data_IF_086345832083
#
_entry.id   IF_086345832083
#
_cell.length_a   1.000
_cell.length_b   1.000
_cell.length_c   1.000
_cell.angle_alpha   90.00
_cell.angle_beta   90.00
_cell.angle_gamma   90.00
#
_symmetry.space_group_name_H-M   'P 1'
#
loop_
_entity.id
_entity.type
_entity.pdbx_description
1 polymer ?
#
# COMPACT_ATOMS: atom_id res chain seq x y z
N UNK A 1 -57.64 -29.28 9.63
CA UNK A 1 -57.60 -27.59 9.78
C UNK A 1 -56.57 -26.95 8.90
N UNK A 2 -56.82 -26.43 8.23
CA UNK A 2 -56.06 -25.41 7.29
C UNK A 2 -55.60 -24.14 8.14
N UNK A 3 -54.77 -23.72 8.01
CA UNK A 3 -53.65 -22.00 8.23
C UNK A 3 -52.83 -22.16 8.51
N UNK A 4 -51.51 -21.41 8.07
CA UNK A 4 -52.00 -20.52 6.70
C UNK A 4 -50.33 -19.71 6.95
N UNK A 5 -49.97 -19.56 5.59
CA UNK A 5 -49.20 -19.57 4.89
C UNK A 5 -48.48 -17.82 5.32
N UNK A 6 -47.36 -17.27 5.58
CA UNK A 6 -46.70 -15.88 5.08
C UNK A 6 -45.66 -16.03 5.26
N UNK A 7 -44.84 -16.31 3.45
CA UNK A 7 -43.59 -15.88 3.29
C UNK A 7 -43.65 -14.36 3.28
N UNK A 8 -42.68 -13.57 4.06
CA UNK A 8 -42.82 -12.44 3.77
C UNK A 8 -41.72 -11.98 2.34
N UNK A 9 -41.93 -12.14 1.21
CA UNK A 9 -41.83 -11.02 0.47
C UNK A 9 -41.81 -9.97 0.53
N UNK A 10 -40.26 -9.23 0.99
CA UNK A 10 -39.43 -8.08 1.42
C UNK A 10 -39.13 -7.34 0.32
N UNK A 11 -40.30 -6.21 -0.13
CA UNK A 11 -39.33 -5.57 -1.09
C UNK A 11 -39.06 -4.18 -0.52
N UNK A 12 -37.58 -3.98 -0.27
CA UNK A 12 -37.47 -2.54 0.21
C UNK A 12 -36.10 -2.51 0.31
N UNK A 13 -35.85 -1.47 -1.06
CA UNK A 13 -34.71 -0.95 -1.18
C UNK A 13 -33.27 -1.48 -1.62
N UNK A 14 -32.47 -1.50 -2.39
CA UNK A 14 -30.82 -1.61 -2.70
C UNK A 14 -30.11 -0.98 -1.60
N UNK A 15 -30.20 -2.07 -0.12
CA UNK A 15 -29.09 -1.85 0.71
C UNK A 15 -27.54 -2.15 0.29
N UNK A 16 -26.56 -0.74 -0.07
CA UNK A 16 -25.52 -0.70 0.09
C UNK A 16 -24.85 -1.85 -1.34
N UNK A 17 -25.05 -1.02 -2.60
CA UNK A 17 -23.55 -1.07 -3.42
C UNK A 17 -22.71 0.09 -2.77
N UNK A 18 -22.21 -0.41 -1.61
CA UNK A 18 -20.76 0.78 -1.09
C UNK A 18 -20.17 0.27 -1.95
N UNK A 19 -19.55 0.32 -3.09
CA UNK A 19 -18.02 0.47 -3.43
C UNK A 19 -17.39 0.59 -2.99
N UNK A 20 -17.25 0.22 -1.39
CA UNK A 20 -15.96 0.78 -0.56
C UNK A 20 -14.66 -0.14 -1.74
N UNK A 21 -14.54 1.00 -2.97
CA UNK A 21 -13.20 0.98 -3.27
C UNK A 21 -12.27 1.88 -1.97
N UNK A 22 -11.63 0.74 -1.36
CA UNK A 22 -10.63 1.29 -0.53
C UNK A 22 -9.80 2.49 -1.18
N UNK A 23 -10.98 4.00 -0.82
CA UNK A 23 -9.63 5.18 -1.07
C UNK A 23 -8.87 5.18 0.17
N UNK A 24 -7.72 4.62 -0.74
CA UNK A 24 -6.41 5.26 -0.30
C UNK A 24 -6.59 6.16 0.69
N UNK A 25 -5.96 6.12 2.12
CA UNK A 25 -6.26 7.84 2.30
C UNK A 25 -5.08 8.38 1.79
N UNK A 26 -5.91 9.70 1.69
CA UNK A 26 -5.07 10.56 0.35
C UNK A 26 -3.78 11.21 0.91
N UNK A 27 -2.79 10.64 0.80
CA UNK A 27 -1.44 10.82 1.32
C UNK A 27 -0.77 12.14 1.12
N UNK A 28 -0.65 13.37 2.03
CA UNK A 28 -0.52 14.64 1.39
C UNK A 28 0.61 14.28 0.24
N UNK A 29 0.52 14.60 -1.20
CA UNK A 29 1.82 14.31 -1.87
C UNK A 29 3.02 15.12 -2.15
N UNK A 30 2.13 16.31 -0.76
CA UNK A 30 3.11 17.91 -0.92
C UNK A 30 3.97 17.09 0.39
N UNK A 31 3.39 16.65 1.46
CA UNK A 31 4.53 16.44 2.50
C UNK A 31 5.36 14.88 1.96
N UNK A 32 5.22 14.33 0.77
CA UNK A 32 5.86 13.62 0.40
C UNK A 32 6.99 14.05 -0.54
N UNK A 33 7.27 15.14 -1.45
CA UNK A 33 7.55 15.77 -1.95
C UNK A 33 8.73 16.62 -1.12
N UNK A 34 8.45 17.28 0.21
CA UNK A 34 9.77 17.54 1.29
C UNK A 34 10.85 16.31 1.39
N UNK A 35 10.22 15.34 2.26
CA UNK A 35 11.13 14.34 2.20
C UNK A 35 11.73 13.61 1.30
N UNK A 36 11.24 13.92 -0.13
CA UNK A 36 12.24 13.20 -1.30
C UNK A 36 13.05 13.98 -1.66
N UNK A 37 13.63 15.34 -1.38
CA UNK A 37 14.02 16.56 -1.65
C UNK A 37 15.81 16.17 -1.15
N UNK A 38 16.27 14.50 -1.66
CA UNK A 38 17.55 14.17 -1.34
C UNK A 38 18.39 13.75 -2.95
N UNK A 39 19.78 13.42 -2.84
CA UNK A 39 20.46 12.50 -3.42
C UNK A 39 21.30 11.46 -2.51
N UNK A 40 21.30 10.52 -3.24
CA UNK A 40 22.59 9.31 -2.85
C UNK A 40 23.30 8.67 -3.87
N UNK A 41 24.47 8.34 -4.07
CA UNK A 41 24.61 7.14 -4.90
C UNK A 41 24.39 5.91 -5.25
N UNK A 42 23.94 4.52 -5.58
CA UNK A 42 23.63 3.60 -5.71
C UNK A 42 25.01 2.82 -5.70
N UNK A 43 24.65 1.74 -4.84
CA UNK A 43 26.17 0.66 -4.86
C UNK A 43 26.70 0.01 -6.30
N UNK A 44 25.90 0.77 -7.82
CA UNK A 44 26.38 0.73 -8.70
C UNK A 44 27.21 1.98 -8.98
N UNK A 45 27.15 2.97 -8.29
CA UNK A 45 27.51 4.12 -8.37
C UNK A 45 26.48 5.43 -9.35
N UNK A 46 26.20 4.95 -9.61
CA UNK A 46 24.78 5.80 -9.97
C UNK A 46 24.00 7.14 -9.52
N UNK A 47 24.30 8.21 -9.99
CA UNK A 47 23.72 8.96 -9.20
C UNK A 47 21.79 9.13 -8.58
N UNK A 48 21.41 9.06 -7.75
CA UNK A 48 20.17 9.00 -7.55
C UNK A 48 19.13 10.27 -6.65
N UNK A 49 18.64 10.34 -7.22
CA UNK A 49 17.76 11.57 -7.25
C UNK A 49 16.71 11.37 -6.26
N UNK A 50 15.95 11.39 -4.80
CA UNK A 50 14.63 11.12 -4.39
C UNK A 50 13.66 11.49 -4.71
N UNK A 51 13.50 12.53 -5.32
CA UNK A 51 12.34 13.08 -6.34
C UNK A 51 12.01 12.21 -7.51
N UNK A 52 12.19 11.16 -8.24
CA UNK A 52 12.17 10.06 -8.80
C UNK A 52 11.07 9.03 -8.56
N UNK A 53 10.79 9.09 -6.99
CA UNK A 53 10.04 8.30 -6.29
C UNK A 53 8.84 9.11 -6.03
N UNK A 54 8.72 10.30 -6.24
CA UNK A 54 7.27 10.99 -6.34
C UNK A 54 6.07 10.17 -7.10
N UNK A 55 4.92 9.99 -6.27
CA UNK A 55 3.79 9.73 -6.93
C UNK A 55 4.00 7.92 -7.02
N UNK A 56 4.68 7.53 -6.34
CA UNK A 56 4.95 5.60 -6.63
C UNK A 56 4.92 4.96 -5.17
N UNK A 57 3.75 4.79 -5.18
CA UNK A 57 4.15 3.43 -4.13
C UNK A 57 5.78 3.00 -3.44
N UNK A 58 6.20 3.58 -2.37
CA UNK A 58 7.89 3.09 -2.21
C UNK A 58 8.09 3.35 -0.52
N UNK A 59 8.54 2.04 -0.11
CA UNK A 59 9.08 1.71 1.20
C UNK A 59 10.92 2.11 0.63
N UNK A 60 11.15 3.46 1.90
CA UNK A 60 12.54 3.08 2.24
C UNK A 60 13.14 2.33 2.98
N UNK A 61 13.92 0.91 2.71
CA UNK A 61 14.36 0.06 4.11
C UNK A 61 15.58 0.35 4.66
N UNK A 62 15.51 1.04 5.24
CA UNK A 62 17.18 1.08 6.12
C UNK A 62 17.78 0.09 6.93
N UNK A 63 19.61 -0.55 6.15
CA UNK A 63 19.88 -1.93 6.55
C UNK A 63 21.39 -1.86 6.81
N UNK A 64 22.17 -2.54 7.42
CA UNK A 64 23.14 -2.66 7.11
C UNK A 64 24.11 -4.13 7.27
N UNK A 65 25.15 -3.81 6.82
CA UNK A 65 25.23 -6.06 5.94
C UNK A 65 25.33 -6.52 7.38
N UNK A 66 26.12 -6.02 8.42
CA UNK A 66 26.22 -6.53 9.50
C UNK A 66 25.50 -6.42 10.51
N UNK A 67 23.88 -6.38 10.23
CA UNK A 67 22.85 -6.24 10.61
C UNK A 67 22.25 -7.71 11.13
N UNK A 68 22.38 -8.81 11.91
CA UNK A 68 21.68 -9.63 11.74
C UNK A 68 20.00 -9.66 11.79
N UNK A 69 19.04 -8.91 12.44
CA UNK A 69 17.75 -9.21 11.86
C UNK A 69 17.73 -8.29 10.99
N UNK A 70 18.47 -7.44 10.15
CA UNK A 70 18.30 -7.08 8.87
C UNK A 70 18.49 -8.12 7.91
N UNK A 71 19.35 -8.83 8.07
CA UNK A 71 19.71 -9.96 7.10
C UNK A 71 18.46 -10.96 7.14
N UNK A 72 17.44 -11.31 8.14
CA UNK A 72 16.36 -11.82 8.81
C UNK A 72 14.95 -10.96 7.74
N UNK A 73 15.39 -10.15 7.80
CA UNK A 73 13.95 -9.22 6.96
C UNK A 73 14.15 -9.22 5.65
N UNK A 74 15.57 -9.71 5.19
CA UNK A 74 15.72 -9.13 3.49
C UNK A 74 14.66 -10.14 2.71
N UNK A 75 14.29 -11.10 3.13
CA UNK A 75 13.61 -12.30 2.34
C UNK A 75 11.99 -11.66 2.20
N UNK A 76 11.86 -11.31 3.65
CA UNK A 76 10.31 -10.46 3.31
C UNK A 76 10.41 -9.00 2.68
N UNK A 77 11.05 -8.40 2.51
CA UNK A 77 11.24 -7.12 1.63
C UNK A 77 11.37 -7.36 0.38
N UNK A 78 12.46 -8.21 0.22
CA UNK A 78 12.29 -8.63 -1.19
C UNK A 78 11.08 -9.19 -1.70
N UNK A 79 9.97 -10.12 -1.28
CA UNK A 79 8.80 -10.60 -1.33
C UNK A 79 7.97 -9.26 -1.63
N UNK A 80 7.82 -8.30 -0.70
CA UNK A 80 7.05 -7.45 -1.25
C UNK A 80 7.42 -6.89 -2.25
N UNK A 81 8.45 -6.16 -2.36
CA UNK A 81 8.41 -5.64 -3.32
C UNK A 81 8.53 -6.19 -4.83
N UNK A 82 8.71 -7.38 -4.80
CA UNK A 82 7.84 -8.36 -6.08
C UNK A 82 6.95 -8.12 -6.28
N UNK A 83 5.45 -8.50 -4.97
CA UNK A 83 4.56 -8.11 -4.98
C UNK A 83 3.61 -6.82 -5.11
N UNK A 84 4.34 -5.91 -5.61
CA UNK A 84 3.78 -4.43 -5.65
C UNK A 84 4.76 -3.75 -6.21
N UNK A 85 5.10 -4.06 -7.85
CA UNK A 85 6.17 -3.77 -8.97
C UNK A 85 5.41 -2.01 -9.22
#
# INVERSE_FOLDING_TARGET
MIVSLALVAGCGSAAGAGTQAGAAPAHNAAAGAQQLQFTATTLQGTKFAGQSLAGKPTVLWFWAPWCAVCQHEAPSVAKAAQANP
#
